data_IF_608555486120
#
_entry.id   IF_608555486120
#
_cell.length_a   1.000
_cell.length_b   1.000
_cell.length_c   1.000
_cell.angle_alpha   90.00
_cell.angle_beta   90.00
_cell.angle_gamma   90.00
#
_symmetry.space_group_name_H-M   'P 1'
#
loop_
_entity.id
_entity.type
_entity.pdbx_description
1 polymer ?
#
# COMPACT_ATOMS: atom_id res chain seq x y z
N UNK A 1 -9.40 0.30 -17.57
CA UNK A 1 -8.67 -1.12 -17.31
C UNK A 1 -9.22 -1.95 -15.90
N UNK A 2 -9.16 -3.35 -16.19
CA UNK A 2 -9.46 -3.95 -14.81
C UNK A 2 -8.40 -4.68 -14.03
N UNK A 3 -8.48 -4.46 -12.73
CA UNK A 3 -7.30 -4.66 -11.93
C UNK A 3 -7.75 -5.75 -10.72
N UNK A 4 -7.02 -6.90 -10.27
CA UNK A 4 -7.02 -7.33 -9.22
C UNK A 4 -6.67 -6.76 -7.68
N UNK A 5 -7.84 -7.53 -7.39
CA UNK A 5 -7.77 -7.11 -5.56
C UNK A 5 -7.82 -8.07 -4.16
N UNK A 6 -6.69 -7.63 -3.23
CA UNK A 6 -6.80 -8.65 -2.20
C UNK A 6 -7.16 -7.64 -1.02
N UNK A 7 -8.12 -8.73 -0.14
CA UNK A 7 -7.78 -8.05 1.36
C UNK A 7 -7.21 -8.88 2.53
N UNK A 8 -6.05 -8.41 3.04
CA UNK A 8 -5.62 -8.46 3.92
C UNK A 8 -6.00 -8.38 5.91
N UNK A 9 -6.22 -9.33 6.28
CA UNK A 9 -6.61 -8.77 7.75
C UNK A 9 -6.81 -9.70 9.03
N UNK A 10 -6.80 -9.23 10.36
CA UNK A 10 -7.49 -10.77 11.08
C UNK A 10 -8.84 -11.02 11.26
N UNK A 11 -8.77 -12.38 10.77
CA UNK A 11 -10.40 -13.01 10.82
C UNK A 11 -10.22 -14.40 11.69
N UNK A 12 -11.35 -14.77 12.09
CA UNK A 12 -11.17 -16.27 12.61
C UNK A 12 -11.65 -17.04 11.20
N UNK A 13 -11.25 -17.84 10.86
CA UNK A 13 -12.03 -19.11 9.91
C UNK A 13 -12.05 -20.38 10.80
N UNK A 14 -12.70 -21.15 10.00
CA UNK A 14 -12.42 -22.49 10.12
C UNK A 14 -10.87 -22.78 10.31
N UNK A 15 -9.98 -22.40 9.08
CA UNK A 15 -8.93 -22.68 8.83
C UNK A 15 -7.75 -22.04 9.09
N UNK A 16 -7.88 -20.83 9.48
CA UNK A 16 -6.91 -20.12 10.08
C UNK A 16 -7.24 -19.22 11.30
N UNK A 17 -6.51 -18.35 11.91
CA UNK A 17 -6.78 -17.65 13.26
C UNK A 17 -5.23 -16.67 12.99
N UNK A 18 -5.85 -15.33 13.06
CA UNK A 18 -4.98 -13.89 13.03
C UNK A 18 -5.07 -13.60 11.77
N UNK A 19 -3.73 -12.63 11.33
CA UNK A 19 -3.74 -11.77 9.95
C UNK A 19 -3.39 -13.04 9.10
N UNK A 20 -4.02 -12.97 7.89
CA UNK A 20 -3.95 -13.44 6.67
C UNK A 20 -4.46 -12.79 5.24
N UNK A 21 -4.12 -13.29 4.23
CA UNK A 21 -5.55 -13.26 3.00
C UNK A 21 -6.61 -13.43 3.29
N UNK A 22 -7.58 -12.82 3.16
CA UNK A 22 -9.32 -13.13 3.65
C UNK A 22 -9.94 -13.25 2.74
N UNK A 23 -9.70 -12.71 1.34
CA UNK A 23 -10.22 -12.54 0.14
C UNK A 23 -9.13 -12.11 -1.00
N UNK A 24 -9.71 -13.14 -2.11
CA UNK A 24 -8.68 -12.72 -3.58
C UNK A 24 -9.42 -12.23 -4.90
N UNK A 25 -9.11 -11.78 -5.37
CA UNK A 25 -9.54 -11.84 -6.66
C UNK A 25 -9.45 -12.92 -8.02
N UNK A 26 -9.53 -13.69 -8.49
CA UNK A 26 -9.41 -14.73 -9.34
C UNK A 26 -8.30 -14.55 -10.22
N UNK A 27 -7.90 -13.66 -10.50
CA UNK A 27 -6.70 -13.67 -11.50
C UNK A 27 -5.30 -13.69 -10.75
N UNK A 28 -5.33 -13.37 -9.68
CA UNK A 28 -4.01 -13.67 -8.53
C UNK A 28 -3.71 -15.49 -8.75
N UNK A 29 -2.61 -15.44 -8.90
CA UNK A 29 -1.33 -16.61 -8.78
C UNK A 29 -1.22 -16.50 -7.82
N UNK A 30 -0.64 -17.89 -7.43
CA UNK A 30 -0.58 -18.37 -5.63
C UNK A 30 1.08 -17.94 -5.71
N UNK A 31 2.15 -17.34 -6.59
CA UNK A 31 2.54 -16.49 -6.47
C UNK A 31 2.84 -15.46 -5.71
N UNK A 32 1.63 -14.50 -6.26
CA UNK A 32 1.27 -13.15 -6.15
C UNK A 32 0.47 -13.42 -4.49
N UNK A 33 -0.20 -13.94 -4.67
CA UNK A 33 -1.15 -14.41 -3.13
C UNK A 33 0.18 -14.79 -2.01
N UNK A 34 1.18 -14.99 -2.00
CA UNK A 34 2.22 -15.67 -1.16
C UNK A 34 2.95 -14.34 -0.64
N UNK A 35 3.41 -13.63 -1.95
CA UNK A 35 4.18 -12.63 -2.14
C UNK A 35 3.15 -11.22 -1.12
N UNK A 36 2.20 -11.44 -1.66
CA UNK A 36 1.29 -10.13 -0.16
C UNK A 36 0.87 -10.62 1.24
N UNK A 37 1.20 -11.90 1.22
CA UNK A 37 1.07 -12.34 3.42
C UNK A 37 2.38 -11.77 3.48
N UNK A 38 3.46 -11.39 2.62
CA UNK A 38 4.97 -11.10 3.53
C UNK A 38 4.73 -9.82 4.01
N UNK A 39 4.19 -9.03 2.85
CA UNK A 39 3.86 -7.60 2.87
C UNK A 39 2.74 -6.83 3.33
N UNK A 40 2.11 -8.09 4.58
CA UNK A 40 0.63 -7.79 5.17
C UNK A 40 0.99 -7.24 6.54
N UNK A 41 0.64 -5.94 6.98
CA UNK A 41 0.76 -5.69 7.88
C UNK A 41 0.27 -6.29 9.32
N UNK A 42 1.05 -6.79 10.36
CA UNK A 42 -0.13 -7.34 11.90
C UNK A 42 -0.40 -6.24 12.62
N UNK A 43 -0.93 -7.13 13.61
CA UNK A 43 -1.27 -6.18 14.71
C UNK A 43 -0.70 -4.80 15.34
N UNK A 44 -1.30 -3.68 15.62
CA UNK A 44 -0.59 -2.45 15.83
C UNK A 44 0.80 -2.02 15.29
N UNK A 45 0.68 -2.27 13.69
CA UNK A 45 1.24 -1.86 12.83
C UNK A 45 1.46 -0.36 12.59
N UNK A 46 0.81 0.23 12.72
CA UNK A 46 0.45 1.61 12.14
C UNK A 46 1.32 2.55 13.27
N UNK A 47 2.07 3.36 12.85
CA UNK A 47 2.80 4.36 13.70
C UNK A 47 2.14 5.65 14.62
N UNK A 48 0.78 5.53 14.47
CA UNK A 48 -0.59 6.89 15.24
C UNK A 48 -1.14 5.75 15.74
N UNK A 49 -2.32 5.76 17.08
CA UNK A 49 -3.00 5.44 17.26
C UNK A 49 -4.25 6.17 17.21
N UNK A 50 -4.21 6.75 16.33
CA UNK A 50 -5.66 7.59 15.92
C UNK A 50 -6.30 6.66 15.11
N UNK A 51 -7.97 7.15 15.20
CA UNK A 51 -8.47 6.02 14.70
C UNK A 51 -8.86 6.21 13.11
N UNK A 52 -7.94 7.59 12.47
CA UNK A 52 -8.19 7.66 11.21
C UNK A 52 -6.24 7.67 10.93
N UNK A 53 -5.76 7.04 11.40
CA UNK A 53 -4.19 6.43 10.84
C UNK A 53 -4.76 5.52 9.53
N UNK A 54 -3.53 5.86 9.07
CA UNK A 54 -3.14 5.21 7.73
C UNK A 54 -2.08 5.21 7.50
N UNK A 55 -2.05 4.31 6.11
CA UNK A 55 -1.04 3.92 5.51
C UNK A 55 -0.84 3.55 3.78
N UNK A 56 -0.31 4.09 3.40
CA UNK A 56 -0.02 3.77 1.85
C UNK A 56 1.10 3.05 1.41
N UNK A 57 1.19 1.83 0.71
CA UNK A 57 2.45 1.41 0.51
C UNK A 57 2.60 0.72 -0.89
N UNK A 58 3.12 0.52 -1.93
CA UNK A 58 3.61 -0.09 -3.01
C UNK A 58 5.08 -1.06 -2.81
N UNK A 59 4.49 -2.18 -3.25
CA UNK A 59 5.52 -3.28 -3.39
C UNK A 59 5.72 -3.91 -4.76
N UNK A 60 6.62 -3.81 -5.55
CA UNK A 60 6.92 -4.99 -6.28
C UNK A 60 6.88 -6.41 -6.27
N UNK A 61 6.02 -7.18 -6.62
CA UNK A 61 5.44 -8.62 -5.82
C UNK A 61 5.95 -9.64 -6.18
N UNK A 62 6.32 -9.48 -7.76
CA UNK A 62 7.04 -10.49 -8.52
C UNK A 62 7.37 -9.89 -10.07
N UNK A 63 7.57 -10.44 -10.94
CA UNK A 63 7.77 -9.87 -12.31
C UNK A 63 6.86 -9.54 -12.72
N UNK A 64 5.55 -10.05 -12.44
CA UNK A 64 4.53 -9.63 -13.30
C UNK A 64 3.24 -8.63 -12.58
N UNK A 65 3.47 -8.22 -10.99
CA UNK A 65 2.64 -8.14 -10.20
C UNK A 65 3.44 -7.03 -9.81
N UNK A 66 2.87 -5.89 -8.99
CA UNK A 66 2.98 -5.02 -8.40
C UNK A 66 1.77 -4.50 -7.70
N UNK A 67 2.01 -4.23 -6.64
CA UNK A 67 1.34 -4.02 -5.68
C UNK A 67 0.76 -2.38 -4.96
N UNK A 68 -0.52 -1.98 -4.92
CA UNK A 68 -1.10 -0.31 -3.87
C UNK A 68 -1.25 -1.60 -3.06
N UNK A 69 -1.10 -0.46 -2.02
CA UNK A 69 -2.46 -0.89 -0.69
C UNK A 69 -2.68 -0.09 -0.27
N UNK A 70 -3.57 0.36 0.77
CA UNK A 70 -3.72 0.95 1.85
C UNK A 70 -4.21 0.08 3.26
N UNK A 71 -3.37 0.67 4.22
CA UNK A 71 -3.35 -0.22 5.50
C UNK A 71 -4.37 1.01 6.37
N UNK A 72 -5.34 0.54 7.39
CA UNK A 72 -6.40 1.25 8.19
C UNK A 72 -6.57 0.73 9.32
N UNK A 73 -7.50 1.18 10.57
CA UNK A 73 -7.90 0.11 11.43
C UNK A 73 -9.09 0.01 10.96
N UNK A 74 -9.26 -1.04 11.11
CA UNK A 74 -10.50 -1.79 11.12
C UNK A 74 -11.49 -1.51 12.44
N UNK A 75 -12.15 -3.28 12.37
CA UNK A 75 -13.49 -3.13 13.62
C UNK A 75 -12.42 -3.38 14.51
N UNK A 76 -13.25 -3.69 16.16
CA UNK A 76 -12.14 -4.36 16.76
C UNK A 76 -11.67 -5.47 16.49
N UNK A 77 -10.39 -5.65 17.36
CA UNK A 77 -9.58 -6.80 17.34
C UNK A 77 -10.19 -7.85 17.64
N UNK A 78 -10.42 -9.11 16.97
CA UNK A 78 -11.36 -10.04 17.73
C UNK A 78 -10.21 -10.88 18.76
N UNK A 79 -8.96 -10.43 18.94
CA UNK A 79 -7.92 -11.54 19.84
C UNK A 79 -8.08 -10.44 21.74
N UNK A 80 -8.38 -10.83 22.58
CA UNK A 80 -8.27 -10.50 24.05
C UNK A 80 -7.42 -9.50 24.09
N UNK A 81 -6.44 -9.41 23.14
CA UNK A 81 -5.36 -8.74 23.83
C UNK A 81 -5.95 -6.83 23.61
N UNK A 82 -6.96 -6.68 22.53
CA UNK A 82 -7.47 -5.49 23.18
C UNK A 82 -6.79 -4.55 21.51
N UNK A 83 -7.52 -3.07 21.66
CA UNK A 83 -7.65 -2.70 20.12
C UNK A 83 -7.81 -2.73 18.41
N UNK A 84 -7.34 -2.09 17.29
CA UNK A 84 -8.14 -2.30 16.59
C UNK A 84 -7.59 -3.11 15.57
N UNK A 85 -8.46 -3.69 15.19
CA UNK A 85 -8.01 -4.47 14.13
C UNK A 85 -7.79 -3.86 13.13
N UNK A 86 -6.33 -4.13 12.21
CA UNK A 86 -5.42 -3.69 11.51
C UNK A 86 -6.63 -4.15 9.70
N UNK A 87 -6.79 -3.47 8.63
CA UNK A 87 -7.02 -4.18 7.61
C UNK A 87 -6.27 -3.12 6.32
N UNK A 88 -6.10 -4.45 5.48
CA UNK A 88 -5.06 -3.64 4.26
C UNK A 88 -5.80 -4.26 3.07
N UNK A 89 -6.22 -3.36 2.01
CA UNK A 89 -6.73 -3.05 1.00
C UNK A 89 -5.46 -3.37 -0.50
N UNK A 90 -5.49 -4.42 -0.84
CA UNK A 90 -4.50 -4.41 -1.96
C UNK A 90 -4.96 -3.92 -3.76
N UNK A 91 -4.76 -3.19 -3.95
CA UNK A 91 -5.10 -3.28 -5.68
C UNK A 91 -3.75 -3.64 -6.48
N UNK A 92 -3.78 -4.85 -7.08
CA UNK A 92 -2.64 -5.75 -8.40
C UNK A 92 -2.71 -5.40 -9.15
N UNK A 93 -1.41 -4.99 -9.96
CA UNK A 93 -1.22 -4.30 -11.60
C UNK A 93 -0.56 -5.10 -11.90
N UNK A 94 -0.83 -5.47 -13.30
CA UNK A 94 0.50 -6.14 -13.88
C UNK A 94 1.78 -4.99 -14.81
N UNK A 95 2.75 -4.96 -15.07
CA UNK A 95 3.50 -3.80 -15.72
C UNK A 95 3.38 -3.33 -16.38
N UNK A 96 2.88 -3.53 -17.87
CA UNK A 96 2.34 -3.09 -18.78
C UNK A 96 0.95 -2.01 -18.39
N UNK A 97 0.34 -2.17 -16.85
CA UNK A 97 -0.77 -1.40 -16.87
C UNK A 97 -0.34 -0.06 -16.41
N UNK A 98 0.70 -0.39 -15.21
CA UNK A 98 1.36 1.17 -14.80
C UNK A 98 1.23 2.19 -16.17
N UNK A 99 1.81 2.33 -17.31
CA UNK A 99 2.29 3.08 -18.27
C UNK A 99 1.61 4.53 -18.41
N UNK A 100 0.27 4.17 -18.08
CA UNK A 100 -0.77 5.13 -18.07
C UNK A 100 -1.01 6.18 -16.97
N UNK A 101 -0.48 5.55 -15.86
CA UNK A 101 -0.40 6.32 -14.81
C UNK A 101 1.09 6.86 -14.47
N UNK A 102 2.07 6.88 -15.63
CA UNK A 102 3.53 7.60 -15.40
C UNK A 102 4.24 6.91 -14.62
N UNK A 103 3.97 5.33 -14.75
CA UNK A 103 5.03 4.93 -13.28
C UNK A 103 4.79 5.19 -12.22
N UNK A 104 3.94 5.77 -11.51
CA UNK A 104 3.29 6.43 -9.94
C UNK A 104 2.66 5.71 -9.16
N UNK A 105 3.16 5.09 -8.41
CA UNK A 105 1.98 4.57 -7.90
C UNK A 105 1.15 5.45 -6.47
N UNK A 106 1.81 6.12 -6.29
CA UNK A 106 0.61 7.33 -5.17
C UNK A 106 -0.18 7.74 -6.43
N UNK A 107 -0.12 8.19 -7.81
CA UNK A 107 -0.71 8.55 -8.56
C UNK A 107 -1.95 7.72 -8.84
N UNK A 108 -1.94 6.38 -8.94
CA UNK A 108 -2.70 5.47 -8.89
C UNK A 108 -3.33 5.09 -7.54
N UNK A 109 -2.53 5.26 -6.31
CA UNK A 109 -3.07 5.07 -5.56
C UNK A 109 -4.13 5.86 -4.62
N UNK A 110 -4.20 7.21 -4.94
CA UNK A 110 -5.13 8.36 -5.54
C UNK A 110 -6.05 8.45 -6.07
N UNK A 111 -5.83 8.06 -7.41
CA UNK A 111 -6.91 7.65 -8.09
C UNK A 111 -8.26 6.42 -7.80
N UNK A 112 -7.31 5.56 -7.21
CA UNK A 112 -8.30 4.42 -6.71
C UNK A 112 -8.75 4.81 -5.39
N UNK A 113 -8.78 5.81 -4.49
CA UNK A 113 -9.08 6.14 -3.04
C UNK A 113 -10.29 7.34 -3.48
N UNK A 114 -10.01 7.99 -4.49
CA UNK A 114 -11.43 8.63 -5.14
C UNK A 114 -12.19 8.33 -5.32
N UNK A 115 -12.00 6.84 -6.58
CA UNK A 115 -13.37 6.54 -6.66
C UNK A 115 -13.76 5.22 -5.60
N UNK A 116 -12.75 5.54 -4.61
CA UNK A 116 -13.57 4.02 -3.23
C UNK A 116 -13.14 2.99 -3.49
N UNK A 117 -12.42 2.26 -3.98
CA UNK A 117 -11.74 1.34 -4.12
C UNK A 117 -10.62 0.81 -3.31
N UNK A 118 -9.81 1.66 -2.70
CA UNK A 118 -9.24 1.91 -1.25
C UNK A 118 -9.85 1.66 0.32
N UNK A 119 -11.28 2.19 -0.21
CA UNK A 119 -11.84 2.09 1.49
C UNK A 119 -12.30 1.18 2.18
N UNK A 120 -12.03 1.18 3.54
CA UNK A 120 -12.82 -0.13 4.65
C UNK A 120 -14.00 -0.79 4.43
N UNK A 121 -13.87 -2.07 3.52
CA UNK A 121 -14.93 -3.05 3.34
C UNK A 121 -15.07 -3.96 3.77
N UNK A 122 -16.66 -3.92 4.44
CA UNK A 122 -16.85 -5.65 4.93
C UNK A 122 -16.82 -6.56 4.10
N UNK A 123 -15.76 -7.68 4.18
CA UNK A 123 -15.99 -9.13 3.11
C UNK A 123 -16.50 -9.72 3.45
N UNK A 124 -17.23 -10.04 2.52
CA UNK A 124 -18.11 -11.03 3.16
C UNK A 124 -17.98 -12.09 2.52
N UNK A 125 -17.79 -12.54 1.24
CA UNK A 125 -16.88 -13.66 0.62
C UNK A 125 -15.67 -13.53 0.39
N UNK A 126 -14.97 -14.72 0.07
CA UNK A 126 -13.69 -15.29 -0.11
C UNK A 126 -13.06 -14.84 -1.74
N UNK A 127 -14.11 -14.62 -2.35
CA UNK A 127 -13.30 -14.65 -3.99
C UNK A 127 -13.74 -12.56 -4.43
N UNK A 128 -13.10 -11.84 -4.26
CA UNK A 128 -13.84 -10.33 -4.56
C UNK A 128 -13.19 -10.25 -6.60
N UNK A 129 -14.67 -9.72 -7.24
CA UNK A 129 -14.89 -9.00 -8.47
C UNK A 129 -13.58 -8.57 -8.52
N UNK A 130 -12.88 -8.15 -9.79
CA UNK A 130 -11.97 -6.92 -10.35
C UNK A 130 -12.19 -6.05 -9.87
N UNK A 131 -11.46 -4.86 -10.10
CA UNK A 131 -11.61 -3.73 -9.76
C UNK A 131 -12.06 -2.65 -11.29
N UNK A 132 -12.64 -1.91 -11.93
CA UNK A 132 -12.64 -1.10 -13.02
C UNK A 132 -11.60 0.28 -12.50
N UNK A 133 -10.57 0.97 -12.99
CA UNK A 133 -9.50 1.92 -13.10
C UNK A 133 -10.12 2.50 -14.24
N UNK A 134 -9.60 3.83 -14.12
CA UNK A 134 -9.35 4.76 -15.54
C UNK A 134 -8.06 4.16 -16.05
N UNK A 135 -7.45 4.22 -17.17
CA UNK A 135 -6.41 4.10 -18.01
C UNK A 135 -5.04 5.22 -17.67
N UNK A 136 -5.71 6.37 -16.58
CA UNK A 136 -5.32 7.02 -16.43
C UNK A 136 -5.24 7.68 -15.19
N UNK A 137 -4.10 8.35 -14.62
CA UNK A 137 -4.35 9.42 -13.16
C UNK A 137 -5.69 10.25 -13.46
N UNK A 138 -6.05 10.22 -12.57
CA UNK A 138 -7.26 11.68 -11.98
C UNK A 138 -6.14 12.49 -11.54
N UNK A 139 -6.58 13.81 -11.97
CA UNK A 139 -5.78 14.89 -11.77
C UNK A 139 -6.35 15.26 -10.51
N UNK A 140 -6.05 15.62 -9.79
CA UNK A 140 -6.23 15.85 -8.38
C UNK A 140 -5.46 17.73 -8.11
N UNK A 141 -5.77 18.00 -7.63
CA UNK A 141 -5.08 19.45 -7.52
C UNK A 141 -3.84 19.36 -6.47
N UNK A 142 -2.54 20.26 -6.64
CA UNK A 142 -1.17 19.03 -5.93
C UNK A 142 -1.87 20.39 -4.38
N UNK A 143 -2.05 19.15 -3.63
CA UNK A 143 -2.28 19.52 -2.23
C UNK A 143 -0.91 20.40 -1.67
N UNK A 144 -0.98 21.80 -0.95
CA UNK A 144 0.42 22.42 -0.37
C UNK A 144 0.97 20.93 0.23
N UNK A 145 2.06 20.93 0.20
CA UNK A 145 2.84 19.89 1.15
C UNK A 145 3.81 20.40 2.17
N UNK A 146 3.59 20.68 3.21
CA UNK A 146 4.87 21.20 4.50
C UNK A 146 6.33 20.75 3.78
N UNK A 147 7.16 21.62 3.93
CA UNK A 147 8.41 21.13 3.61
C UNK A 147 9.13 20.18 4.96
N UNK A 148 9.86 19.13 3.90
CA UNK A 148 10.22 18.19 4.72
C UNK A 148 11.75 18.99 5.42
N UNK A 149 12.02 18.62 6.79
CA UNK A 149 13.02 19.09 7.50
C UNK A 149 14.72 18.78 6.98
N UNK A 150 14.55 17.84 6.08
CA UNK A 150 15.65 17.34 5.50
C UNK A 150 15.35 17.46 3.69
N UNK A 151 16.92 18.16 3.55
CA UNK A 151 16.74 18.84 1.60
C UNK A 151 16.15 17.39 1.15
N UNK A 152 15.68 17.37 0.21
CA UNK A 152 14.99 16.23 -0.99
C UNK A 152 16.46 15.38 -1.36
N UNK A 153 17.20 16.71 -2.21
CA UNK A 153 18.18 16.03 -3.02
C UNK A 153 19.15 15.05 -1.76
N UNK A 154 19.21 15.28 -0.78
CA UNK A 154 20.13 14.44 0.11
C UNK A 154 19.49 13.40 0.80
N UNK A 155 17.98 13.07 0.79
CA UNK A 155 17.29 11.97 0.86
C UNK A 155 17.43 10.95 -0.53
N UNK A 156 17.54 11.68 -1.59
CA UNK A 156 17.88 11.02 -2.82
C UNK A 156 19.03 10.65 -3.07
N UNK A 157 20.31 11.19 -2.35
CA UNK A 157 21.67 10.65 -2.30
C UNK A 157 21.72 9.98 -1.62
N UNK A 158 20.92 9.38 -0.52
CA UNK A 158 20.92 8.13 0.72
C UNK A 158 20.46 7.21 0.06
N UNK A 159 19.22 7.32 -0.67
CA UNK A 159 18.98 6.96 -1.53
C UNK A 159 19.27 5.74 -2.74
N UNK A 160 20.17 6.48 -3.01
CA UNK A 160 21.15 6.03 -4.62
C UNK A 160 22.53 5.64 -3.67
N UNK A 161 22.83 5.51 -2.75
CA UNK A 161 23.91 5.02 -1.88
C UNK A 161 23.59 4.02 -1.12
N UNK A 162 22.66 3.88 -0.62
CA UNK A 162 21.66 2.75 0.30
C UNK A 162 20.78 1.97 0.02
N UNK A 163 20.52 0.78 0.19
CA UNK A 163 19.48 0.08 -0.29
C UNK A 163 18.22 0.35 0.26
N UNK A 164 18.52 0.94 1.61
CA UNK A 164 16.96 1.26 2.38
C UNK A 164 17.19 2.64 3.18
N UNK A 165 15.76 3.18 3.23
CA UNK A 165 15.54 4.38 3.93
C UNK A 165 14.56 4.49 5.16
N UNK A 166 14.70 4.70 5.74
CA UNK A 166 13.43 5.26 7.11
C UNK A 166 13.64 6.93 7.14
N UNK A 167 12.49 7.54 6.77
CA UNK A 167 11.71 9.27 7.11
C UNK A 167 11.13 8.81 8.87
N UNK A 168 11.62 9.17 8.92
CA UNK A 168 11.11 9.45 11.02
C UNK A 168 10.48 11.32 10.87
N UNK A 169 9.53 11.19 11.73
CA UNK A 169 8.92 12.89 12.03
C UNK A 169 8.51 12.96 10.54
N UNK A 170 7.63 12.45 9.72
CA UNK A 170 7.40 13.15 8.44
C UNK A 170 5.59 13.56 8.55
N UNK A 171 5.54 14.61 8.72
CA UNK A 171 3.91 15.18 8.88
C UNK A 171 2.86 14.39 8.32
N UNK A 172 3.33 13.91 6.54
CA UNK A 172 2.46 13.49 5.75
C UNK A 172 3.63 12.85 5.33
N UNK A 173 3.56 11.67 5.47
CA UNK A 173 3.94 10.37 4.55
C UNK A 173 4.05 10.38 3.31
N UNK A 174 2.33 9.94 3.08
CA UNK A 174 2.34 10.10 1.56
C UNK A 174 2.67 10.99 0.67
N UNK A 175 1.91 12.51 1.26
CA UNK A 175 3.08 13.51 0.16
C UNK A 175 4.53 13.54 -0.19
N UNK A 176 5.34 12.98 1.39
CA UNK A 176 6.82 13.07 1.47
C UNK A 176 7.15 12.07 0.12
N UNK A 177 6.42 10.42 0.01
CA UNK A 177 6.52 10.02 -0.45
C UNK A 177 6.66 10.24 -2.27
N UNK A 178 5.30 10.94 -2.20
CA UNK A 178 4.75 11.59 -3.56
C UNK A 178 6.12 12.37 -4.52
N UNK A 179 6.68 13.67 -3.25
CA UNK A 179 7.83 14.13 -3.75
C UNK A 179 8.39 13.23 -4.08
N UNK A 180 9.37 12.85 -3.35
CA UNK A 180 10.09 11.43 -3.72
C UNK A 180 10.12 10.61 -5.18
N UNK A 181 8.70 10.14 -5.26
CA UNK A 181 8.70 9.43 -6.36
C UNK A 181 8.78 10.35 -8.11
N UNK A 182 8.36 11.65 -7.80
CA UNK A 182 8.25 12.41 -8.98
C UNK A 182 9.92 12.89 -8.95
N UNK A 183 10.88 12.68 -8.31
CA UNK A 183 12.43 13.13 -8.96
C UNK A 183 13.01 11.45 -9.51
N UNK A 184 12.64 10.43 -9.23
CA UNK A 184 13.09 9.19 -9.94
C UNK A 184 12.95 9.47 -11.49
N UNK A 185 13.30 8.89 -11.96
CA UNK A 185 13.13 8.76 -13.71
C UNK A 185 12.21 7.82 -13.94
N UNK A 186 11.08 7.79 -14.61
CA UNK A 186 9.88 7.20 -14.73
C UNK A 186 10.16 5.95 -15.44
N UNK A 187 11.77 5.25 -15.58
CA UNK A 187 12.23 4.10 -15.60
C UNK A 187 12.20 2.94 -14.12
N UNK A 188 12.47 3.77 -13.24
CA UNK A 188 12.62 3.72 -11.94
C UNK A 188 12.06 3.67 -10.70
N UNK A 189 10.62 4.24 -11.17
CA UNK A 189 9.73 4.47 -10.50
C UNK A 189 9.15 3.01 -9.58
N UNK A 190 9.05 2.40 -10.82
CA UNK A 190 8.10 0.79 -9.97
C UNK A 190 9.22 0.22 -9.46
N UNK A 191 10.85 0.39 -9.50
CA UNK A 191 11.86 -0.65 -8.61
C UNK A 191 12.04 -0.11 -7.01
N UNK A 192 11.10 1.26 -7.07
CA UNK A 192 11.46 1.86 -5.47
C UNK A 192 10.12 0.83 -4.86
N UNK A 193 10.38 0.09 -3.83
CA UNK A 193 9.12 0.02 -2.82
C UNK A 193 9.51 0.90 -1.67
N UNK A 194 7.89 1.06 -0.87
CA UNK A 194 8.02 1.69 -0.23
C UNK A 194 6.82 1.35 0.58
N UNK A 195 6.52 1.56 2.15
CA UNK A 195 5.55 1.90 3.03
C UNK A 195 5.38 3.18 3.56
N UNK A 196 4.19 3.96 4.08
CA UNK A 196 4.19 4.86 4.69
C UNK A 196 3.46 5.08 6.26
N UNK A 197 3.54 5.54 7.24
CA UNK A 197 2.48 5.37 8.25
C UNK A 197 2.57 4.10 9.42
N UNK A 198 3.84 3.17 8.92
CA UNK A 198 3.74 1.65 9.28
C UNK A 198 4.95 1.92 10.40
N UNK A 199 5.01 1.75 11.44
CA UNK A 199 6.54 0.93 12.14
C UNK A 199 7.55 0.13 11.92
N UNK A 200 8.05 0.86 12.03
CA UNK A 200 9.65 0.13 11.29
C UNK A 200 9.54 -1.26 12.08
N UNK A 201 9.64 -2.42 11.06
CA UNK A 201 9.93 -3.83 10.90
C UNK A 201 11.41 -3.78 10.26
N UNK A 202 12.32 -4.57 10.99
CA UNK A 202 13.40 -4.88 10.38
C UNK A 202 13.23 -6.52 9.75
N UNK A 203 12.21 -7.00 10.09
CA UNK A 203 12.11 -8.50 9.12
C UNK A 203 11.40 -8.29 7.52
N UNK A 204 11.23 -6.85 7.05
CA UNK A 204 10.68 -6.82 5.65
C UNK A 204 11.77 -6.50 4.99
N UNK A 205 12.06 -7.64 4.58
CA UNK A 205 12.81 -7.91 3.36
C UNK A 205 12.49 -8.09 1.99
#
# INVERSE_FOLDING_TARGET
MLVEQAVFTSARSRKSQGYHLVAASQGLDENALRALIKWGPSHASLTSSAANAESFNYHALTDNWQAVSRTVYGGPEYSRRGGLQVFTHYLLLRTEQWAGYDNNPMALARTAQLLGHLRLHVVTHDVLPQVELPDTAISVGTRAVSPLSIPLQEILQILRLQDRLALIGCPDPAAAVGLLIREFPHNERLRLTFTTGLKLSIDRE
#
